data_IF_688103368064
#
_entry.id   IF_688103368064
#
_cell.length_a   1.000
_cell.length_b   1.000
_cell.length_c   1.000
_cell.angle_alpha   90.00
_cell.angle_beta   90.00
_cell.angle_gamma   90.00
#
_symmetry.space_group_name_H-M   'P 1'
#
loop_
_entity.id
_entity.type
_entity.pdbx_description
1 polymer ?
#
# COMPACT_ATOMS: atom_id res chain seq x y z
N UNK A 1 -13.39 18.32 -10.80
CA UNK A 1 -12.20 16.85 -10.92
C UNK A 1 -10.99 17.61 -9.82
N UNK A 2 -11.10 15.90 -9.00
CA UNK A 2 -10.17 15.58 -7.87
C UNK A 2 -9.20 14.74 -8.63
N UNK A 3 -7.68 15.22 -8.81
CA UNK A 3 -6.52 14.63 -9.03
C UNK A 3 -6.11 14.08 -8.02
N UNK A 4 -6.35 12.83 -7.73
CA UNK A 4 -5.90 11.26 -6.60
C UNK A 4 -4.91 10.72 -6.82
N UNK A 5 -4.38 11.46 -6.38
CA UNK A 5 -2.62 10.88 -6.06
C UNK A 5 -2.59 9.42 -5.09
N UNK A 6 -2.52 8.66 -5.42
CA UNK A 6 -3.06 7.49 -4.59
C UNK A 6 -3.21 7.29 -3.30
N UNK A 7 -4.41 7.58 -2.70
CA UNK A 7 -4.44 7.13 -1.11
C UNK A 7 -5.27 6.09 -0.63
N UNK A 8 -4.83 5.13 -0.50
CA UNK A 8 -6.16 3.74 -0.42
C UNK A 8 -6.79 3.76 0.60
N UNK A 9 -8.08 3.43 0.07
CA UNK A 9 -9.38 3.58 -0.05
C UNK A 9 -9.81 2.36 1.09
N UNK A 10 -10.70 2.29 2.19
CA UNK A 10 -11.87 1.54 2.60
C UNK A 10 -12.36 0.64 1.59
N UNK A 11 -11.85 -1.08 2.55
CA UNK A 11 -12.15 -2.33 2.19
C UNK A 11 -11.66 -2.76 1.17
N UNK A 12 -10.91 -3.22 0.82
CA UNK A 12 -10.54 -4.31 -0.29
C UNK A 12 -11.12 -5.69 0.27
N UNK A 13 -12.84 -5.93 -0.01
CA UNK A 13 -13.37 -7.33 -0.17
C UNK A 13 -13.05 -7.76 -1.43
N UNK A 14 -11.98 -8.69 -1.34
CA UNK A 14 -11.86 -9.26 -2.59
C UNK A 14 -12.27 -10.63 -2.33
N UNK A 15 -13.50 -11.00 -3.44
CA UNK A 15 -14.22 -11.89 -3.03
C UNK A 15 -14.33 -13.31 -1.87
N UNK A 16 -12.98 -13.24 -1.64
CA UNK A 16 -12.89 -14.30 -0.70
C UNK A 16 -11.76 -14.17 0.18
N UNK A 17 -11.08 -13.26 0.44
CA UNK A 17 -9.78 -12.57 1.79
C UNK A 17 -10.67 -11.50 2.20
N UNK A 18 -10.69 -11.39 3.05
CA UNK A 18 -11.37 -10.29 4.30
C UNK A 18 -9.91 -9.46 4.76
N UNK A 19 -9.52 -8.27 4.19
CA UNK A 19 -8.60 -7.82 4.19
C UNK A 19 -9.27 -6.49 4.88
N UNK A 20 -8.75 -6.09 5.95
CA UNK A 20 -9.11 -4.85 6.30
C UNK A 20 -7.75 -3.67 6.00
N UNK A 21 -8.78 -2.96 4.90
CA UNK A 21 -7.53 -1.37 5.19
C UNK A 21 -7.91 -0.12 5.80
N UNK A 22 -7.10 0.40 6.23
CA UNK A 22 -7.69 2.37 7.14
C UNK A 22 -7.22 3.55 5.75
N UNK A 23 -8.45 4.06 5.48
CA UNK A 23 -7.24 4.86 4.65
C UNK A 23 -6.82 6.27 5.76
N UNK A 24 -6.03 7.24 4.74
CA UNK A 24 -5.72 8.46 5.34
C UNK A 24 -6.64 9.11 6.43
N UNK A 25 -7.57 9.17 5.77
CA UNK A 25 -8.18 9.94 6.37
C UNK A 25 -9.00 9.32 7.61
N UNK A 26 -8.93 8.10 7.99
CA UNK A 26 -9.19 7.28 8.66
C UNK A 26 -8.15 7.85 10.26
N UNK A 27 -7.09 8.89 9.87
CA UNK A 27 -6.33 9.07 11.21
C UNK A 27 -7.12 10.35 11.70
N UNK A 28 -6.15 10.99 12.92
CA UNK A 28 -6.77 12.12 13.29
C UNK A 28 -6.60 13.30 12.68
N UNK A 29 -5.41 13.22 11.72
CA UNK A 29 -5.30 14.56 10.97
C UNK A 29 -5.55 14.09 9.47
N UNK A 30 -6.25 13.33 9.50
CA UNK A 30 -6.60 12.83 8.17
C UNK A 30 -5.70 13.22 6.82
N UNK A 31 -6.03 13.47 6.07
CA UNK A 31 -5.22 13.50 4.67
C UNK A 31 -4.32 14.98 5.00
N UNK A 32 -4.12 15.37 6.10
CA UNK A 32 -2.86 16.05 6.21
C UNK A 32 -1.59 15.64 7.08
N UNK A 33 -2.04 13.85 7.72
CA UNK A 33 -0.89 13.21 8.10
C UNK A 33 0.31 13.31 7.28
N UNK A 34 1.43 13.52 8.09
CA UNK A 34 2.92 13.58 7.86
C UNK A 34 2.99 12.49 7.17
N UNK A 35 4.07 11.54 6.69
CA UNK A 35 4.80 10.24 6.27
C UNK A 35 5.02 9.80 7.59
N UNK A 36 5.43 10.19 8.40
CA UNK A 36 5.92 10.20 9.77
C UNK A 36 4.87 9.79 10.47
N UNK A 37 3.68 10.19 10.56
CA UNK A 37 2.75 9.62 11.47
C UNK A 37 1.68 8.54 10.58
N UNK A 38 1.82 8.55 9.41
CA UNK A 38 1.06 7.28 8.83
C UNK A 38 1.88 6.03 8.65
N UNK A 39 3.49 6.51 9.15
CA UNK A 39 4.32 5.07 9.43
C UNK A 39 4.57 4.50 10.81
N UNK A 40 4.37 5.39 11.63
CA UNK A 40 4.31 5.22 12.76
C UNK A 40 2.83 4.48 13.51
N UNK A 41 1.71 4.74 12.83
CA UNK A 41 0.68 4.57 12.67
C UNK A 41 0.22 3.19 12.25
N UNK A 42 1.13 2.91 11.55
CA UNK A 42 1.31 1.44 10.39
C UNK A 42 2.19 0.20 11.03
N UNK A 43 3.15 1.03 11.78
CA UNK A 43 4.34 0.22 12.63
C UNK A 43 3.61 -0.22 14.09
N UNK A 44 3.01 0.80 14.66
CA UNK A 44 2.18 0.78 16.14
C UNK A 44 1.04 -0.34 15.80
N UNK A 45 0.51 -0.78 14.52
CA UNK A 45 -0.92 -1.52 14.42
C UNK A 45 -0.29 -2.73 13.78
N UNK A 46 0.85 -2.82 13.51
CA UNK A 46 1.48 -3.93 12.70
C UNK A 46 0.67 -3.80 10.94
N UNK A 47 1.14 -3.10 10.52
CA UNK A 47 0.07 -2.59 9.33
C UNK A 47 1.41 -2.39 7.98
N UNK A 48 0.34 -3.16 6.65
CA UNK A 48 1.20 -2.82 5.71
C UNK A 48 0.72 -1.12 5.17
N UNK A 49 1.63 -0.61 5.01
CA UNK A 49 1.51 0.73 4.16
C UNK A 49 1.79 0.56 2.92
N UNK A 50 0.26 0.91 1.89
CA UNK A 50 0.08 0.70 0.60
C UNK A 50 0.25 2.48 0.15
N UNK A 51 1.47 2.59 -1.10
CA UNK A 51 2.09 3.67 -1.57
C UNK A 51 2.13 3.51 -2.87
N UNK A 52 2.25 4.46 -3.22
CA UNK A 52 2.88 5.81 -4.67
C UNK A 52 4.01 6.32 -4.96
N UNK A 53 3.84 6.62 -2.96
CA UNK A 53 5.30 7.43 -3.09
C UNK A 53 6.50 7.17 -2.70
N UNK A 54 7.79 7.18 -3.43
CA UNK A 54 9.02 6.29 -3.28
C UNK A 54 9.52 7.00 -2.11
N UNK A 55 8.75 8.20 -1.65
CA UNK A 55 9.83 9.07 -0.32
C UNK A 55 9.47 7.80 1.09
N UNK A 56 8.42 6.99 1.28
CA UNK A 56 8.21 5.83 1.41
C UNK A 56 8.96 4.67 1.58
N UNK A 57 9.81 4.28 -0.34
CA UNK A 57 10.51 3.07 -0.05
C UNK A 57 11.92 4.13 0.40
N UNK A 58 12.01 5.17 0.44
CA UNK A 58 13.49 5.24 0.67
C UNK A 58 14.00 5.41 2.26
N UNK A 59 12.81 5.44 2.87
CA UNK A 59 12.53 5.93 4.04
C UNK A 59 12.50 3.82 4.55
N UNK A 60 11.85 3.06 4.17
CA UNK A 60 11.82 2.50 4.46
C UNK A 60 13.00 1.58 3.83
N UNK A 61 14.04 1.47 3.14
CA UNK A 61 15.39 0.89 2.85
C UNK A 61 16.46 1.83 3.67
N UNK A 62 16.31 2.75 3.68
CA UNK A 62 17.55 3.59 4.86
C UNK A 62 16.82 3.21 6.42
N UNK A 63 15.73 3.50 6.58
CA UNK A 63 15.40 2.94 8.36
C UNK A 63 14.49 1.93 8.48
N UNK A 64 14.30 0.93 8.16
CA UNK A 64 12.96 -0.18 8.08
C UNK A 64 11.68 0.60 8.59
N UNK A 65 11.76 1.67 8.18
CA UNK A 65 10.26 2.54 8.11
C UNK A 65 9.57 2.93 7.21
N UNK A 66 8.48 2.59 6.99
CA UNK A 66 7.28 1.49 7.65
C UNK A 66 8.23 0.30 7.52
N UNK A 67 8.24 -0.36 8.66
CA UNK A 67 8.21 -2.20 8.54
C UNK A 67 7.69 -2.63 7.44
N UNK A 68 6.50 -2.18 7.03
CA UNK A 68 5.85 -3.32 6.43
C UNK A 68 5.38 -2.59 4.88
N UNK A 69 5.74 -2.71 3.69
CA UNK A 69 5.65 -1.87 2.74
C UNK A 69 4.81 -2.61 1.32
N UNK A 70 4.00 -1.67 0.66
CA UNK A 70 3.39 -2.25 -0.26
C UNK A 70 3.61 -1.09 -1.40
N UNK A 71 4.90 -1.14 -2.24
CA UNK A 71 4.77 -0.21 -3.40
C UNK A 71 3.97 -0.40 -4.87
N UNK A 72 3.37 0.24 -5.01
CA UNK A 72 2.48 -0.22 -6.15
C UNK A 72 3.60 1.11 -7.46
N UNK A 73 4.20 0.44 -8.71
CA UNK A 73 5.24 1.13 -9.42
C UNK A 73 4.70 1.35 -11.01
N UNK A 74 3.10 0.92 -10.71
CA UNK A 74 2.96 1.10 -12.41
C UNK A 74 2.61 2.12 -13.21
N UNK A 75 3.11 3.06 -12.36
CA UNK A 75 2.62 4.82 -13.18
C UNK A 75 1.72 5.08 -13.55
N UNK A 76 1.39 5.87 -14.23
CA UNK A 76 -0.05 6.74 -14.29
C UNK A 76 -1.14 5.37 -15.19
N UNK A 77 -1.64 4.58 -14.64
CA UNK A 77 -2.34 4.03 -14.39
C UNK A 77 -3.94 4.38 -14.10
N UNK A 78 -5.03 4.74 -14.75
CA UNK A 78 -6.22 4.96 -14.88
C UNK A 78 -6.48 3.86 -13.16
N UNK A 79 -7.74 4.72 -12.39
CA UNK A 79 -7.40 3.71 -11.20
C UNK A 79 -7.98 2.46 -11.36
N UNK A 80 -9.48 2.28 -12.15
CA UNK A 80 -9.91 0.65 -12.47
C UNK A 80 -9.01 -0.09 -13.06
N UNK A 81 -8.03 0.22 -14.18
CA UNK A 81 -7.06 -0.60 -14.24
C UNK A 81 -6.14 -0.87 -13.03
N UNK A 82 -5.96 -0.38 -12.09
CA UNK A 82 -5.16 -0.57 -10.86
C UNK A 82 -6.08 -1.45 -10.43
N UNK A 83 -6.95 -0.77 -10.25
CA UNK A 83 -8.19 -1.91 -9.02
C UNK A 83 -8.20 -3.15 -9.78
N UNK A 84 -8.23 -3.66 -11.06
CA UNK A 84 -8.59 -4.19 -12.18
C UNK A 84 -7.32 -5.69 -11.89
N UNK A 85 -6.35 -4.37 -11.87
CA UNK A 85 -4.79 -5.23 -11.36
C UNK A 85 -4.44 -6.39 -10.57
N UNK A 86 -4.99 -5.08 -9.13
CA UNK A 86 -5.05 -5.86 -7.62
C UNK A 86 -6.21 -6.92 -7.57
N UNK A 87 -7.03 -6.86 -8.10
CA UNK A 87 -8.23 -8.04 -8.22
C UNK A 87 -7.65 -9.20 -8.52
N UNK A 88 -7.04 -9.49 -9.95
CA UNK A 88 -6.66 -10.30 -10.45
C UNK A 88 -5.45 -11.16 -9.75
N UNK A 89 -4.53 -10.27 -8.97
CA UNK A 89 -3.69 -10.86 -8.17
C UNK A 89 -3.52 -10.77 -7.21
N UNK A 90 -4.65 -10.61 -6.37
CA UNK A 90 -5.30 -10.43 -5.13
C UNK A 90 -4.66 -11.80 -3.86
N UNK A 91 -4.59 -12.86 -4.11
CA UNK A 91 -4.30 -14.16 -3.26
C UNK A 91 -2.56 -13.92 -3.40
N UNK A 92 -2.09 -13.59 -4.95
CA UNK A 92 -0.32 -13.52 -4.58
C UNK A 92 -0.10 -12.31 -4.03
N UNK A 93 -0.90 -11.10 -4.06
CA UNK A 93 -0.90 -10.38 -2.70
C UNK A 93 -0.17 -10.39 -1.47
N UNK A 94 -1.72 -11.14 -1.41
CA UNK A 94 -1.53 -11.73 0.21
C UNK A 94 -1.02 -12.72 0.59
N UNK A 95 -0.30 -13.78 -0.09
CA UNK A 95 0.84 -14.33 0.36
C UNK A 95 1.86 -13.67 0.17
N UNK A 96 2.20 -12.94 -0.38
CA UNK A 96 3.57 -12.07 -0.81
C UNK A 96 3.68 -10.98 0.77
N UNK A 97 3.10 -10.54 0.96
CA UNK A 97 2.54 -9.84 2.48
C UNK A 97 2.83 -10.56 3.44
N UNK A 98 2.29 -11.55 3.18
CA UNK A 98 2.46 -12.47 4.66
C UNK A 98 4.01 -13.20 4.93
N UNK A 99 4.96 -13.49 3.94
CA UNK A 99 5.75 -13.62 4.01
C UNK A 99 7.22 -12.94 4.42
N UNK A 100 7.02 -11.51 3.24
CA UNK A 100 7.48 -10.22 3.21
C UNK A 100 7.39 -9.10 3.72
N UNK A 101 8.64 -8.63 4.04
CA UNK A 101 8.22 -6.75 3.97
C UNK A 101 8.06 -6.03 3.62
N UNK A 102 8.73 -5.90 2.43
CA UNK A 102 8.69 -5.00 1.19
C UNK A 102 8.05 -6.10 -0.26
N UNK A 103 7.36 -5.20 -0.64
CA UNK A 103 6.46 -6.15 -2.22
C UNK A 103 6.40 -4.87 -3.14
N UNK A 104 6.72 -5.37 -3.75
CA UNK A 104 6.06 -4.14 -5.05
C UNK A 104 5.37 -4.40 -6.31
N UNK A 105 4.52 -3.74 -6.59
CA UNK A 105 3.21 -4.09 -7.31
C UNK A 105 3.89 -3.27 -8.96
N UNK A 106 4.16 -3.35 -10.04
CA UNK A 106 4.79 -3.17 -11.36
C UNK A 106 3.86 -3.31 -12.31
N UNK A 107 3.60 -3.34 -13.60
CA UNK A 107 2.80 -2.85 -14.77
C UNK A 107 2.81 -5.00 -15.57
N UNK A 108 3.90 -5.70 -14.87
CA UNK A 108 4.27 -6.92 -15.35
C UNK A 108 4.37 -8.25 -14.01
N UNK A 109 3.58 -7.50 -12.87
CA UNK A 109 3.38 -8.38 -11.90
C UNK A 109 3.98 -8.36 -10.36
N UNK A 110 3.92 -8.72 -9.59
CA UNK A 110 4.22 -8.97 -8.25
C UNK A 110 5.83 -9.16 -8.26
N UNK A 111 7.04 -8.20 -7.39
CA UNK A 111 8.33 -8.14 -6.92
C UNK A 111 8.16 -8.49 -5.50
N UNK A 112 8.83 -9.30 -5.15
CA UNK A 112 9.06 -9.99 -3.53
C UNK A 112 10.66 -9.17 -3.28
N UNK A 113 10.53 -8.46 -2.46
CA UNK A 113 11.77 -7.89 -1.68
C UNK A 113 12.55 -8.58 -0.32
N UNK A 114 13.61 -9.37 -0.52
CA UNK A 114 13.46 -10.37 1.33
C UNK A 114 14.67 -9.31 1.57
#
# INVERSE_FOLDING_TARGET
MLNCPLKFVKYLIIDHINIKAFHVDDLPDGDQSTDLEITKFADQNDLTVVTKDYDFYHSHMANKKPNRLFLISTGNLKNRQLFDLIRANAVLIFEALSANHFVELTNDGLIEHG
#
